data_IF_151250549029
#
_entry.id   IF_151250549029
#
_cell.length_a   1.000
_cell.length_b   1.000
_cell.length_c   1.000
_cell.angle_alpha   90.00
_cell.angle_beta   90.00
_cell.angle_gamma   90.00
#
_symmetry.space_group_name_H-M   'P 1'
#
loop_
_entity.id
_entity.type
_entity.pdbx_description
1 polymer ?
#
# COMPACT_ATOMS: atom_id res chain seq x y z
N UNK A 1 16.52 -0.77 21.43
CA UNK A 1 16.15 -2.20 20.51
C UNK A 1 17.21 -2.59 19.73
N UNK A 2 17.76 -3.75 19.96
CA UNK A 2 18.65 -4.49 18.89
C UNK A 2 18.18 -4.26 17.23
N UNK A 3 19.07 -4.67 16.41
CA UNK A 3 18.65 -4.66 14.83
C UNK A 3 17.95 -5.67 14.42
N UNK A 4 17.74 -6.86 14.84
CA UNK A 4 17.15 -8.12 14.60
C UNK A 4 16.26 -8.15 15.23
N UNK A 5 15.56 -8.16 16.32
CA UNK A 5 14.41 -7.70 16.80
C UNK A 5 13.71 -6.76 15.79
N UNK A 6 14.31 -5.30 15.43
CA UNK A 6 13.05 -4.33 14.91
C UNK A 6 13.05 -5.24 13.39
N UNK A 7 14.01 -5.75 12.88
CA UNK A 7 13.25 -6.53 11.45
C UNK A 7 12.63 -7.21 11.75
N UNK A 8 12.85 -8.48 12.84
CA UNK A 8 11.81 -8.91 13.20
C UNK A 8 10.30 -8.86 13.41
N UNK A 9 10.23 -7.62 14.19
CA UNK A 9 8.91 -7.37 14.52
C UNK A 9 8.61 -6.68 13.13
N UNK A 10 8.73 -5.80 12.41
CA UNK A 10 8.12 -5.20 11.18
C UNK A 10 8.35 -6.63 9.95
N UNK A 11 8.62 -7.00 9.61
CA UNK A 11 8.35 -8.44 8.65
C UNK A 11 6.94 -9.21 9.58
N UNK A 12 7.47 -9.52 11.03
CA UNK A 12 5.72 -9.88 11.42
C UNK A 12 4.65 -9.31 10.98
N UNK A 13 4.86 -7.76 11.50
CA UNK A 13 3.57 -7.11 11.31
C UNK A 13 3.08 -7.04 10.22
N UNK A 14 4.20 -7.00 8.95
CA UNK A 14 3.45 -6.84 7.50
C UNK A 14 3.23 -8.42 7.37
N UNK A 15 3.65 -9.25 7.70
CA UNK A 15 3.19 -10.97 7.15
C UNK A 15 1.73 -11.11 7.97
N UNK A 16 1.13 -10.35 9.53
CA UNK A 16 0.10 -10.48 10.01
C UNK A 16 -0.69 -9.50 9.49
N UNK A 17 -0.38 -8.29 9.08
CA UNK A 17 -1.34 -7.63 8.12
C UNK A 17 -1.35 -7.92 6.21
N UNK A 18 -0.84 -8.69 6.01
CA UNK A 18 -1.52 -9.72 5.01
C UNK A 18 -2.33 -10.40 4.87
N UNK A 19 -2.36 -10.64 6.28
CA UNK A 19 -3.30 -12.49 7.20
C UNK A 19 -4.73 -11.60 6.81
N UNK A 20 -4.83 -10.37 7.60
CA UNK A 20 -5.95 -10.00 7.80
C UNK A 20 -6.60 -9.10 6.78
N UNK A 21 -5.80 -8.66 5.63
CA UNK A 21 -6.55 -8.32 4.40
C UNK A 21 -7.30 -8.79 3.27
N UNK A 22 -6.22 -10.44 3.38
CA UNK A 22 -6.52 -11.81 2.84
C UNK A 22 -8.10 -12.08 3.70
N UNK A 23 -8.02 -12.23 5.19
CA UNK A 23 -9.27 -12.73 5.64
C UNK A 23 -10.43 -11.66 5.30
N UNK A 24 -10.22 -10.15 5.38
CA UNK A 24 -11.53 -9.00 5.06
C UNK A 24 -12.17 -9.49 3.96
N UNK A 25 -10.80 -9.61 2.54
CA UNK A 25 -11.04 -9.70 1.04
C UNK A 25 -12.53 -11.19 0.83
N UNK A 26 -12.17 -11.71 1.55
CA UNK A 26 -12.50 -13.32 1.68
C UNK A 26 -13.97 -13.24 2.23
N UNK A 27 -14.19 -12.33 3.43
CA UNK A 27 -15.29 -12.23 4.05
C UNK A 27 -16.16 -11.11 3.26
N UNK A 28 -15.83 -9.97 2.62
CA UNK A 28 -16.63 -9.10 1.48
C UNK A 28 -17.10 -9.81 -0.03
N UNK A 29 -16.06 -10.80 -0.08
CA UNK A 29 -16.77 -12.30 -1.05
C UNK A 29 -17.26 -13.19 -0.44
N UNK A 30 -18.08 -13.16 0.53
CA UNK A 30 -19.01 -14.23 1.20
C UNK A 30 -18.42 -15.73 1.31
N UNK A 31 -17.17 -15.83 1.29
CA UNK A 31 -16.56 -16.84 1.26
C UNK A 31 -16.43 -17.73 0.41
N UNK A 32 -16.89 -17.32 -1.01
CA UNK A 32 -17.27 -17.55 -2.31
C UNK A 32 -16.01 -17.79 -3.09
N UNK A 33 -14.86 -16.98 -2.84
CA UNK A 33 -13.43 -16.76 -3.49
C UNK A 33 -12.47 -17.28 -2.70
N UNK A 34 -11.16 -17.68 -3.50
CA UNK A 34 -10.39 -18.20 -2.76
C UNK A 34 -8.96 -17.20 -2.97
N UNK A 35 -7.67 -16.95 -2.37
CA UNK A 35 -6.78 -16.58 -3.06
C UNK A 35 -5.67 -17.98 -3.53
N UNK A 36 -5.24 -17.20 -4.84
CA UNK A 36 -4.09 -17.87 -5.31
C UNK A 36 -2.45 -17.73 -4.09
N UNK A 37 -1.87 -18.40 -3.27
CA UNK A 37 -0.84 -17.92 -2.95
C UNK A 37 0.45 -18.64 -3.74
N UNK A 38 1.41 -17.93 -3.99
CA UNK A 38 2.52 -18.22 -4.68
C UNK A 38 3.98 -17.73 -3.83
N UNK A 39 4.74 -18.54 -3.09
CA UNK A 39 5.87 -17.94 -2.51
C UNK A 39 6.93 -18.27 -3.86
N UNK A 40 7.91 -16.75 -3.62
CA UNK A 40 9.01 -16.34 -4.30
C UNK A 40 10.58 -16.76 -3.66
N UNK A 41 11.68 -16.99 -4.01
CA UNK A 41 12.85 -16.10 -3.85
C UNK A 41 13.45 -15.35 -4.65
N UNK A 42 13.92 -14.32 -3.79
CA UNK A 42 14.94 -13.70 -4.50
C UNK A 42 16.19 -13.82 -5.46
N UNK A 43 16.32 -15.08 -5.22
CA UNK A 43 17.80 -15.48 -5.82
C UNK A 43 17.66 -17.40 -5.06
N UNK A 44 17.78 -17.57 -6.18
CA UNK A 44 17.48 -19.55 -6.12
C UNK A 44 18.92 -19.82 -5.91
N UNK A 45 20.04 -19.41 -5.75
CA UNK A 45 21.78 -19.70 -5.89
C UNK A 45 21.99 -19.64 -4.45
N UNK A 46 21.24 -18.43 -3.67
CA UNK A 46 22.03 -17.89 -2.88
C UNK A 46 20.41 -17.26 -1.86
N UNK A 47 20.26 -17.76 -0.41
CA UNK A 47 19.48 -17.23 0.36
C UNK A 47 19.56 -15.25 0.41
N UNK A 48 18.46 -14.81 -0.13
CA UNK A 48 18.37 -13.29 -0.66
C UNK A 48 17.02 -13.05 0.09
N UNK A 49 16.23 -13.82 0.56
CA UNK A 49 14.92 -14.11 0.89
C UNK A 49 13.92 -14.21 -0.26
N UNK A 50 12.97 -13.89 0.39
CA UNK A 50 12.13 -13.41 -0.76
C UNK A 50 10.39 -12.94 -0.47
N UNK A 51 9.70 -13.70 -0.84
CA UNK A 51 7.97 -13.17 -0.35
C UNK A 51 7.21 -13.89 -0.82
N UNK A 52 5.73 -13.64 -0.45
CA UNK A 52 4.52 -14.19 -1.03
C UNK A 52 3.51 -13.44 -1.84
N UNK A 53 3.17 -14.06 -2.72
CA UNK A 53 2.08 -12.83 -3.45
C UNK A 53 0.77 -14.09 -3.01
N UNK A 54 -0.09 -13.45 -2.83
CA UNK A 54 -1.31 -13.55 -2.77
C UNK A 54 -2.56 -13.21 -3.66
N UNK A 55 -3.02 -14.06 -5.06
CA UNK A 55 -3.76 -13.25 -6.12
C UNK A 55 -5.16 -13.58 -5.52
N UNK A 56 -6.26 -12.84 -5.67
CA UNK A 56 -7.91 -13.00 -6.04
C UNK A 56 -8.04 -12.39 -7.44
N UNK A 57 -8.72 -13.25 -8.28
CA UNK A 57 -9.76 -12.65 -9.53
C UNK A 57 -10.70 -13.46 -9.64
N UNK A 58 -11.26 -12.82 -10.46
CA UNK A 58 -12.83 -13.09 -10.67
C UNK A 58 -13.84 -13.18 -9.83
N UNK A 59 -13.58 -12.79 -8.69
CA UNK A 59 -14.40 -12.40 -7.51
C UNK A 59 -16.18 -11.65 -7.96
N UNK A 60 -16.92 -11.73 -6.41
CA UNK A 60 -17.71 -10.90 -7.12
C UNK A 60 -18.15 -9.69 -6.46
N UNK A 61 -17.15 -9.24 -6.13
CA UNK A 61 -17.01 -8.05 -5.39
C UNK A 61 -15.68 -7.55 -5.91
N UNK A 62 -14.57 -8.54 -6.27
CA UNK A 62 -13.15 -8.13 -6.85
C UNK A 62 -13.07 -8.36 -7.85
N UNK A 63 -13.08 -7.93 -9.07
CA UNK A 63 -12.30 -7.97 -10.30
C UNK A 63 -10.29 -8.88 -10.21
N UNK A 64 -9.95 -7.89 -9.30
CA UNK A 64 -8.85 -8.62 -8.98
C UNK A 64 -7.94 -7.99 -8.13
N UNK A 65 -7.45 -9.03 -6.74
CA UNK A 65 -6.74 -8.29 -5.93
C UNK A 65 -5.11 -9.05 -5.69
N UNK A 66 -4.33 -8.75 -5.27
CA UNK A 66 -3.02 -8.82 -5.08
C UNK A 66 -2.66 -8.35 -3.33
N UNK A 67 -2.07 -8.97 -2.66
CA UNK A 67 -2.05 -8.82 -1.61
C UNK A 67 -0.43 -9.62 -1.76
N UNK A 68 0.63 -8.43 -1.71
CA UNK A 68 2.33 -9.03 -1.64
C UNK A 68 3.02 -8.81 -0.45
N UNK A 69 3.31 -9.76 -0.03
CA UNK A 69 4.59 -9.47 1.01
C UNK A 69 5.49 -10.05 0.68
N UNK A 70 6.79 -9.10 1.52
CA UNK A 70 8.57 -9.32 0.73
C UNK A 70 9.47 -9.30 1.84
N UNK A 71 10.47 -9.85 2.31
CA UNK A 71 11.42 -10.01 3.26
C UNK A 71 12.75 -10.40 2.08
N UNK A 72 13.62 -9.70 2.03
CA UNK A 72 14.19 -9.76 0.68
C UNK A 72 16.00 -8.62 1.46
N UNK A 73 16.97 -9.29 1.64
CA UNK A 73 17.93 -8.76 1.58
C UNK A 73 19.42 -8.97 0.90
N UNK A 74 20.59 -8.43 0.47
CA UNK A 74 21.25 -8.52 -0.53
C UNK A 74 22.42 -7.14 -0.20
N UNK A 75 23.08 -7.00 -1.58
CA UNK A 75 23.75 -5.93 -1.90
C UNK A 75 23.28 -5.31 -2.55
N UNK A 76 23.23 -3.62 -2.78
CA UNK A 76 22.54 -2.97 -3.67
C UNK A 76 23.85 -2.74 -4.80
N UNK A 77 23.58 -2.78 -5.81
CA UNK A 77 24.73 -2.62 -7.56
C UNK A 77 25.24 -1.45 -7.46
N UNK A 78 26.22 -1.43 -7.09
CA UNK A 78 27.48 0.31 -7.69
C UNK A 78 26.65 1.28 -8.47
N UNK A 79 25.87 0.96 -9.01
CA UNK A 79 25.03 2.43 -9.72
C UNK A 79 24.06 2.95 -8.91
N UNK A 80 23.29 1.88 -7.87
CA UNK A 80 22.53 2.40 -7.07
C UNK A 80 23.18 3.14 -5.84
N UNK A 81 24.03 2.61 -5.20
CA UNK A 81 24.62 2.89 -4.16
C UNK A 81 24.91 4.56 -3.77
N UNK A 82 24.84 5.66 -4.78
CA UNK A 82 25.35 6.91 -4.87
C UNK A 82 23.90 7.12 -4.56
N UNK A 83 22.68 6.71 -4.77
CA UNK A 83 20.86 7.06 -4.28
C UNK A 83 20.57 6.85 -3.34
N UNK A 84 20.91 5.92 -2.39
CA UNK A 84 20.16 4.84 -1.59
C UNK A 84 20.87 5.11 -0.22
N UNK A 85 20.38 6.00 0.77
CA UNK A 85 21.07 6.35 2.29
C UNK A 85 22.03 5.24 2.94
N UNK A 86 23.08 5.42 2.86
CA UNK A 86 24.13 4.28 4.09
C UNK A 86 24.66 3.72 2.97
N UNK A 87 23.92 3.30 1.90
CA UNK A 87 24.59 2.11 0.45
C UNK A 87 25.66 2.63 -0.07
N UNK A 88 26.20 4.02 0.30
CA UNK A 88 27.77 4.14 -0.01
C UNK A 88 28.84 3.70 0.90
N UNK A 89 28.41 3.84 2.30
CA UNK A 89 29.38 3.14 3.03
C UNK A 89 29.09 1.79 3.55
N UNK A 90 27.92 1.12 3.36
CA UNK A 90 27.86 -0.75 3.38
C UNK A 90 26.29 -0.80 2.09
N UNK A 91 27.21 -1.49 1.02
CA UNK A 91 26.03 -1.69 0.22
C UNK A 91 24.92 -2.57 0.49
N UNK A 92 25.27 -3.41 1.37
CA UNK A 92 24.09 -4.55 2.44
C UNK A 92 23.06 -3.46 2.60
N UNK A 93 21.69 -4.78 2.21
CA UNK A 93 20.18 -3.73 3.30
C UNK A 93 19.53 -5.44 3.50
N UNK A 94 18.46 -4.64 4.01
CA UNK A 94 17.90 -5.77 4.54
C UNK A 94 16.01 -5.04 4.19
N UNK A 95 15.31 -5.36 4.06
CA UNK A 95 14.23 -5.27 3.59
C UNK A 95 13.25 -6.00 3.37
N UNK A 96 11.80 -5.03 4.28
CA UNK A 96 10.66 -5.84 4.14
C UNK A 96 9.34 -4.87 4.23
N UNK A 97 8.17 -5.62 3.46
CA UNK A 97 6.69 -4.79 3.12
C UNK A 97 5.76 -5.48 2.59
N UNK A 98 5.06 -4.81 2.58
CA UNK A 98 3.44 -5.04 1.99
C UNK A 98 3.30 -4.18 0.80
N UNK A 99 2.49 -4.90 -0.27
CA UNK A 99 1.81 -4.22 -1.49
C UNK A 99 0.66 -4.96 -1.73
N UNK A 100 -0.39 -3.66 -1.55
CA UNK A 100 -1.89 -4.02 -2.10
C UNK A 100 -2.28 -3.08 -3.24
N UNK A 101 -3.04 -4.23 -4.10
CA UNK A 101 -3.48 -3.53 -5.12
C UNK A 101 -5.01 -3.99 -5.40
N UNK A 102 -6.05 -3.09 -5.17
CA UNK A 102 -7.74 -3.47 -5.84
C UNK A 102 -8.45 -3.05 -6.40
N UNK A 103 -8.56 -4.26 -7.48
CA UNK A 103 -9.77 -3.77 -8.99
C UNK A 103 -11.22 -4.26 -8.60
N UNK A 104 -11.95 -3.35 -8.78
CA UNK A 104 -13.27 -4.00 -8.31
C UNK A 104 -14.43 -4.34 -9.83
N UNK A 105 -15.14 -5.05 -9.60
CA UNK A 105 -16.36 -5.64 -10.40
C UNK A 105 -17.39 -4.24 -10.91
N UNK A 106 -17.59 -3.83 -9.64
CA UNK A 106 -18.87 -2.53 -9.95
C UNK A 106 -17.66 -1.70 -9.85
N UNK A 107 -17.84 -0.54 -11.33
CA UNK A 107 -17.08 0.47 -11.10
C UNK A 107 -17.30 1.91 -10.58
N UNK A 108 -18.42 2.20 -9.24
CA UNK A 108 -18.58 2.89 -8.57
C UNK A 108 -17.63 2.54 -7.54
N UNK A 109 -17.20 1.54 -7.32
CA UNK A 109 -16.56 1.51 -5.94
C UNK A 109 -14.47 1.67 -6.79
N UNK A 110 -13.40 2.34 -5.97
CA UNK A 110 -12.53 3.03 -7.18
C UNK A 110 -11.14 1.79 -6.28
N UNK A 111 -10.63 2.29 -7.56
CA UNK A 111 -9.53 1.42 -7.38
C UNK A 111 -8.01 2.04 -6.33
N UNK A 112 -7.89 0.98 -5.35
CA UNK A 112 -7.41 1.31 -4.18
C UNK A 112 -5.79 0.84 -4.05
N UNK A 113 -4.76 1.61 -3.28
CA UNK A 113 -3.24 1.46 -3.58
C UNK A 113 -3.16 1.24 -1.93
N UNK A 114 -2.05 0.55 -1.62
CA UNK A 114 -1.82 0.48 -0.12
C UNK A 114 -0.15 0.16 -0.35
N UNK A 115 0.95 0.48 0.27
CA UNK A 115 2.21 -0.24 0.48
C UNK A 115 2.87 0.23 1.69
N UNK A 116 3.06 -0.31 2.02
CA UNK A 116 4.37 0.28 3.60
C UNK A 116 6.01 -0.83 3.53
N UNK A 117 6.90 -0.17 3.57
CA UNK A 117 7.91 -0.60 3.46
C UNK A 117 8.64 -0.77 4.71
N UNK A 118 9.82 -1.42 5.33
CA UNK A 118 11.43 -0.85 6.19
C UNK A 118 12.37 -1.24 5.62
N UNK A 119 13.35 -0.13 5.09
CA UNK A 119 14.34 -0.61 3.99
C UNK A 119 15.94 -0.27 5.64
N UNK A 120 16.77 -1.26 5.65
CA UNK A 120 17.92 -1.22 6.58
C UNK A 120 18.60 -1.24 5.90
N UNK A 121 20.25 0.01 5.76
CA UNK A 121 21.32 -0.01 5.25
C UNK A 121 21.62 0.15 6.28
N UNK A 122 22.89 1.37 6.76
CA UNK A 122 23.88 1.16 7.58
C UNK A 122 23.23 1.71 8.48
N UNK A 123 21.52 2.18 8.15
CA UNK A 123 20.29 3.21 9.02
C UNK A 123 19.31 2.66 8.30
N UNK A 124 17.95 2.35 9.52
CA UNK A 124 16.56 2.15 8.48
C UNK A 124 15.73 3.25 8.73
N UNK A 125 14.83 2.93 7.78
CA UNK A 125 13.96 4.17 7.36
C UNK A 125 12.48 3.26 7.09
N UNK A 126 11.08 3.58 7.59
CA UNK A 126 9.88 3.24 6.67
C UNK A 126 9.37 4.22 5.87
N UNK A 127 8.68 3.62 4.74
CA UNK A 127 8.31 4.28 3.52
C UNK A 127 6.73 3.55 3.31
N UNK A 128 6.00 4.53 2.36
CA UNK A 128 5.00 3.73 1.87
C UNK A 128 3.79 5.00 1.80
N UNK A 129 2.58 4.63 1.49
CA UNK A 129 1.17 5.31 1.37
C UNK A 129 -0.08 4.78 0.94
N UNK A 130 -0.93 4.83 0.92
CA UNK A 130 -2.29 4.80 0.68
C UNK A 130 -2.68 5.98 -0.86
N UNK A 131 -3.19 5.24 -1.65
CA UNK A 131 -4.20 6.11 -2.58
C UNK A 131 -5.00 5.28 -2.88
N UNK A 132 -6.54 6.51 -3.80
CA UNK A 132 -7.53 6.08 -3.94
C UNK A 132 -8.04 6.69 -5.12
N UNK A 133 -8.16 5.89 -6.37
CA UNK A 133 -8.79 6.37 -7.70
C UNK A 133 -10.24 5.63 -8.05
N UNK A 134 -11.31 6.80 -8.11
CA UNK A 134 -12.37 6.49 -8.60
C UNK A 134 -12.28 6.19 -9.67
N UNK A 135 -13.51 5.75 -10.70
CA UNK A 135 -13.28 6.21 -11.94
C UNK A 135 -14.67 7.36 -12.48
N UNK A 136 -15.30 7.53 -11.55
CA UNK A 136 -16.52 9.00 -11.55
C UNK A 136 -15.66 9.76 -10.05
N UNK A 137 -15.63 11.14 -9.96
CA UNK A 137 -15.04 11.92 -8.84
C UNK A 137 -16.59 12.23 -8.19
N UNK A 138 -16.36 11.90 -6.58
CA UNK A 138 -17.56 12.18 -6.17
C UNK A 138 -16.52 13.48 -4.85
N UNK A 139 -17.04 14.51 -4.68
CA UNK A 139 -16.57 15.30 -3.96
C UNK A 139 -16.72 15.25 -1.96
N UNK A 140 -17.79 14.11 -1.84
CA UNK A 140 -18.18 13.67 -0.13
C UNK A 140 -17.39 12.57 -0.05
N UNK A 141 -17.27 11.40 -0.81
CA UNK A 141 -16.11 10.54 -0.70
C UNK A 141 -15.04 10.81 -0.34
N UNK A 142 -14.11 11.67 -1.12
CA UNK A 142 -12.88 12.21 -1.19
C UNK A 142 -12.88 13.26 0.27
N UNK A 143 -13.76 13.91 0.37
CA UNK A 143 -13.96 14.57 1.88
C UNK A 143 -13.92 13.35 2.99
N UNK A 144 -14.70 12.70 3.26
CA UNK A 144 -14.54 11.33 3.79
C UNK A 144 -13.27 11.14 3.88
N UNK A 145 -12.73 10.50 3.19
CA UNK A 145 -11.33 9.60 2.76
C UNK A 145 -10.68 10.65 3.58
N UNK A 146 -10.56 11.94 3.29
CA UNK A 146 -9.17 12.55 3.31
C UNK A 146 -9.43 12.93 5.05
N UNK A 147 -10.76 13.41 5.85
CA UNK A 147 -10.26 13.03 7.28
C UNK A 147 -10.37 12.34 7.97
N UNK A 148 -10.26 10.88 7.16
CA UNK A 148 -9.85 9.29 8.00
C UNK A 148 -8.55 9.59 7.71
N UNK A 149 -8.01 10.09 6.88
CA UNK A 149 -6.63 10.04 6.78
C UNK A 149 -6.08 11.29 7.79
N UNK A 150 -6.59 12.57 7.80
CA UNK A 150 -6.40 13.14 8.46
C UNK A 150 -6.13 13.30 10.20
N UNK A 151 -7.24 12.54 10.84
CA UNK A 151 -7.96 12.20 11.65
C UNK A 151 -6.44 10.96 12.27
N UNK A 152 -6.25 10.27 11.55
CA UNK A 152 -4.74 9.37 11.65
C UNK A 152 -4.15 9.76 11.64
N UNK A 153 -3.26 10.67 11.01
CA UNK A 153 -2.12 11.55 10.84
C UNK A 153 -2.15 12.33 11.94
N UNK A 154 -3.10 13.11 12.77
CA UNK A 154 -3.17 14.00 13.85
C UNK A 154 -2.87 13.24 15.08
N UNK A 155 -3.01 12.16 15.46
CA UNK A 155 -2.49 11.55 15.98
C UNK A 155 -1.42 11.07 17.03
N UNK A 156 -0.23 11.19 15.38
CA UNK A 156 0.95 11.45 15.65
C UNK A 156 1.70 12.50 15.71
N UNK A 157 1.46 13.42 14.39
CA UNK A 157 1.71 14.63 14.47
C UNK A 157 0.96 15.59 13.44
N UNK A 158 0.54 16.69 14.03
CA UNK A 158 -0.41 17.64 13.16
C UNK A 158 0.07 17.81 12.14
N UNK A 159 1.57 17.93 11.47
CA UNK A 159 1.67 18.36 10.00
C UNK A 159 1.75 17.31 8.99
N UNK A 160 1.57 16.04 9.53
CA UNK A 160 2.20 15.06 9.01
C UNK A 160 1.22 14.67 7.56
N UNK A 161 -0.69 15.36 7.74
CA UNK A 161 -1.36 15.14 7.02
C UNK A 161 -1.00 15.83 5.98
N UNK A 162 -0.76 17.24 6.12
CA UNK A 162 -0.71 18.00 5.31
C UNK A 162 0.38 17.89 4.36
N UNK A 163 1.51 17.18 5.10
CA UNK A 163 2.78 17.35 4.35
C UNK A 163 2.77 15.60 3.79
N UNK A 164 2.56 14.79 3.90
CA UNK A 164 2.18 13.77 3.36
C UNK A 164 1.33 13.54 2.22
N UNK A 165 0.15 13.93 2.31
CA UNK A 165 -1.03 14.54 1.39
C UNK A 165 -0.23 15.43 0.25
N UNK A 166 0.62 16.46 0.35
CA UNK A 166 1.41 17.35 -0.92
C UNK A 166 2.21 15.95 -1.46
N UNK A 167 3.15 15.73 -0.76
CA UNK A 167 3.58 14.45 -1.26
C UNK A 167 3.19 13.43 -2.47
N UNK A 168 1.99 12.66 -1.74
CA UNK A 168 1.68 11.90 -2.67
C UNK A 168 1.31 12.42 -3.92
N UNK A 169 0.35 13.41 -3.65
CA UNK A 169 -0.06 14.98 -5.25
C UNK A 169 1.08 14.98 -5.90
N UNK A 170 2.34 14.95 -5.21
CA UNK A 170 3.76 15.16 -6.88
C UNK A 170 4.11 13.93 -6.81
N UNK A 171 4.08 12.63 -5.96
CA UNK A 171 4.95 11.50 -5.90
C UNK A 171 3.81 10.79 -7.26
N UNK A 172 2.53 11.04 -7.11
CA UNK A 172 1.28 10.28 -8.39
C UNK A 172 1.25 11.18 -9.14
N UNK A 173 1.29 12.20 -9.28
CA UNK A 173 1.01 13.40 -10.41
C UNK A 173 1.20 12.35 -11.94
N UNK A 174 0.39 13.20 -12.42
CA UNK A 174 0.30 12.26 -14.21
C UNK A 174 0.38 13.51 -15.27
N UNK A 175 1.60 13.31 -15.63
CA UNK A 175 1.63 14.86 -16.43
C UNK A 175 0.86 14.85 -17.63
N UNK A 176 0.54 13.56 -18.17
CA UNK A 176 -0.22 13.73 -19.82
C UNK A 176 -1.91 14.55 -19.54
N UNK A 177 -2.09 14.05 -17.90
CA UNK A 177 -3.53 14.40 -17.93
C UNK A 177 -3.75 15.78 -16.73
N UNK A 178 -2.50 16.63 -16.33
CA UNK A 178 -2.31 17.76 -15.79
C UNK A 178 -2.67 17.93 -14.81
N UNK A 179 -2.56 16.06 -13.93
CA UNK A 179 -3.63 16.35 -12.55
C UNK A 179 -2.64 15.05 -11.62
N UNK A 180 -3.06 14.97 -10.00
CA UNK A 180 -2.80 13.90 -9.28
C UNK A 180 -3.88 12.85 -9.56
N UNK A 181 -3.13 11.81 -9.37
CA UNK A 181 -3.62 10.58 -9.64
C UNK A 181 -4.98 10.47 -8.30
N UNK A 182 -5.96 10.04 -9.27
CA UNK A 182 -7.30 9.58 -8.25
C UNK A 182 -8.07 10.84 -7.32
N UNK A 183 -8.20 11.08 -6.27
CA UNK A 183 -8.84 11.23 -4.73
C UNK A 183 -7.42 11.82 -3.98
N UNK A 184 -6.14 11.13 -4.83
CA UNK A 184 -4.72 11.51 -3.97
C UNK A 184 -4.61 10.74 -2.56
N UNK A 185 -4.31 10.91 -1.63
CA UNK A 185 -4.19 9.91 -0.09
C UNK A 185 -3.11 10.61 0.42
N UNK A 186 -2.06 9.66 1.04
CA UNK A 186 -0.79 9.24 1.73
C UNK A 186 0.34 9.12 1.30
N UNK A 187 1.79 9.88 0.71
CA UNK A 187 2.61 9.01 1.08
C UNK A 187 3.89 10.17 1.80
N UNK A 188 4.83 8.72 1.79
CA UNK A 188 5.81 9.24 2.92
C UNK A 188 7.12 8.28 2.57
N UNK A 189 8.60 8.71 2.58
CA UNK A 189 9.44 7.96 2.64
C UNK A 189 10.53 8.68 3.62
N UNK A 190 11.66 7.61 3.78
CA UNK A 190 12.96 8.56 5.01
C UNK A 190 12.19 8.36 5.91
N UNK A 191 11.34 8.13 6.61
CA UNK A 191 10.74 8.19 7.84
C UNK A 191 11.89 7.29 9.07
N UNK A 192 12.75 8.01 9.96
CA UNK A 192 13.57 7.80 10.38
C UNK A 192 13.93 8.34 11.99
N UNK A 193 13.34 8.88 12.31
CA UNK A 193 12.93 10.19 13.46
C UNK A 193 12.99 8.95 14.74
N UNK A 194 12.29 8.65 15.08
CA UNK A 194 12.45 7.22 15.97
C UNK A 194 11.75 6.23 15.65
N UNK A 195 12.42 4.74 15.72
CA UNK A 195 11.62 3.56 15.37
C UNK A 195 10.64 3.26 15.72
N UNK A 196 10.08 3.31 17.37
CA UNK A 196 8.93 3.10 17.86
C UNK A 196 7.85 3.71 17.66
N UNK A 197 8.12 5.31 17.34
CA UNK A 197 6.84 5.75 16.94
C UNK A 197 6.43 5.72 15.66
N UNK A 198 7.95 5.79 14.76
CA UNK A 198 7.77 5.18 13.17
C UNK A 198 6.73 4.29 12.50
N UNK A 199 7.69 3.11 13.73
CA UNK A 199 6.70 2.25 13.31
C UNK A 199 5.28 2.01 13.95
N UNK A 200 5.04 2.42 14.91
CA UNK A 200 3.43 2.71 15.41
C UNK A 200 2.58 3.90 13.90
N UNK A 201 3.18 4.78 13.71
CA UNK A 201 2.92 5.39 12.62
C UNK A 201 2.18 4.63 11.41
N UNK A 202 3.22 3.92 10.77
CA UNK A 202 3.30 2.45 9.94
C UNK A 202 2.02 1.61 9.84
N UNK A 203 1.82 1.03 11.53
CA UNK A 203 0.65 0.39 11.56
C UNK A 203 -0.32 0.75 11.88
N UNK A 204 -0.57 1.99 11.83
CA UNK A 204 -1.56 3.01 11.98
C UNK A 204 -2.11 2.91 10.53
N UNK A 205 -1.26 3.29 9.73
CA UNK A 205 -1.64 3.26 8.19
C UNK A 205 -2.35 2.45 7.55
N UNK A 206 -1.41 1.03 8.20
CA UNK A 206 -2.06 -0.35 7.90
C UNK A 206 -3.57 -0.39 8.10
N UNK A 207 -3.78 -0.01 8.88
CA UNK A 207 -5.31 -0.83 9.92
C UNK A 207 -5.96 0.47 9.51
N UNK A 208 -5.74 1.56 9.10
CA UNK A 208 -6.47 2.73 9.12
C UNK A 208 -7.09 2.28 7.25
N UNK A 209 -6.21 1.78 6.65
CA UNK A 209 -6.08 1.31 5.37
C UNK A 209 -7.41 0.20 5.10
N UNK A 210 -7.19 -0.81 5.59
CA UNK A 210 -8.24 -1.80 5.86
C UNK A 210 -9.76 -1.70 6.66
N UNK A 211 -9.58 -0.11 7.88
CA UNK A 211 -11.19 0.36 7.84
C UNK A 211 -11.37 1.20 6.58
N UNK A 212 -10.53 1.90 5.80
CA UNK A 212 -10.72 2.68 4.98
C UNK A 212 -11.12 1.99 3.49
N UNK A 213 -11.24 0.81 2.94
CA UNK A 213 -11.37 -0.41 2.20
C UNK A 213 -12.88 -0.87 2.62
N UNK A 214 -12.90 -1.83 3.76
CA UNK A 214 -13.98 -2.00 4.46
C UNK A 214 -15.26 -1.08 4.40
N UNK A 215 -15.02 0.24 4.28
CA UNK A 215 -16.16 1.32 4.65
C UNK A 215 -16.39 2.11 3.00
N UNK A 216 -15.45 1.89 2.04
CA UNK A 216 -16.04 2.37 0.84
C UNK A 216 -16.98 1.18 0.34
N UNK A 217 -16.41 0.00 0.67
CA UNK A 217 -17.00 -1.53 -0.61
C UNK A 217 -18.10 -2.01 0.20
N UNK A 218 -18.59 -1.53 1.24
CA UNK A 218 -20.04 -1.94 2.22
C UNK A 218 -20.81 -0.55 1.57
N UNK A 219 -20.33 0.60 1.38
CA UNK A 219 -21.49 1.57 1.58
C UNK A 219 -21.77 1.80 -0.56
N UNK A 220 -21.27 0.80 -1.12
CA UNK A 220 -21.07 0.97 -2.63
C UNK A 220 -21.09 -0.58 -3.22
N UNK A 221 -21.03 -1.47 -2.62
CA UNK A 221 -21.16 -2.98 -3.16
C UNK A 221 -22.39 -3.52 -3.92
N UNK A 222 -23.65 -3.08 -3.34
CA UNK A 222 -24.95 -2.96 -3.72
C UNK A 222 -25.22 -1.82 -4.87
N UNK A 223 -24.60 -1.20 -5.02
CA UNK A 223 -25.18 0.41 -6.17
C UNK A 223 -25.33 -0.44 -7.39
N UNK A 224 -26.61 0.02 -7.81
CA UNK A 224 -26.54 -0.41 -9.47
C UNK A 224 -25.28 0.65 -10.53
N UNK A 225 -24.45 0.28 -11.64
CA UNK A 225 -24.20 0.82 -12.33
C UNK A 225 -24.39 0.06 -13.93
N UNK A 226 -23.89 0.73 -14.46
CA UNK A 226 -24.33 0.95 -16.35
C UNK A 226 -22.98 0.45 -17.20
N UNK A 227 -22.80 -0.18 -18.07
CA UNK A 227 -22.04 0.00 -19.04
C UNK A 227 -21.25 1.39 -19.58
N UNK A 228 -21.71 2.44 -19.24
CA UNK A 228 -20.63 3.89 -19.66
C UNK A 228 -19.98 3.74 -17.94
N UNK A 229 -20.67 3.08 -16.76
CA UNK A 229 -19.60 3.50 -15.88
C UNK A 229 -18.46 2.56 -16.14
N UNK A 230 -18.27 1.43 -16.39
CA UNK A 230 -17.63 0.14 -16.97
C UNK A 230 -16.65 0.59 -17.61
N UNK A 231 -16.91 1.17 -18.84
CA UNK A 231 -16.22 1.81 -20.11
C UNK A 231 -15.36 3.21 -18.97
N UNK A 232 -15.82 3.75 -18.05
CA UNK A 232 -15.56 5.10 -17.31
C UNK A 232 -14.01 4.29 -16.60
N UNK A 233 -14.15 3.08 -16.11
CA UNK A 233 -13.28 2.44 -14.93
C UNK A 233 -12.58 2.01 -15.92
N UNK A 234 -12.43 1.46 -17.04
CA UNK A 234 -11.59 0.85 -17.92
C UNK A 234 -10.51 2.40 -18.65
N UNK A 235 -11.12 3.14 -18.83
CA UNK A 235 -10.09 4.44 -19.10
C UNK A 235 -9.62 5.32 -17.77
N UNK A 236 -10.35 5.01 -16.56
CA UNK A 236 -9.40 5.55 -15.52
C UNK A 236 -7.88 4.51 -15.35
N UNK A 237 -8.09 3.04 -15.93
CA UNK A 237 -7.38 1.97 -15.35
C UNK A 237 -6.20 2.37 -16.06
N UNK A 238 -6.59 2.29 -17.39
CA UNK A 238 -5.21 2.26 -18.36
C UNK A 238 -4.31 3.39 -18.17
N UNK A 239 -4.55 4.18 -17.68
CA UNK A 239 -3.96 5.49 -17.14
C UNK A 239 -2.96 5.58 -16.24
N UNK A 240 -3.18 4.63 -15.18
CA UNK A 240 -2.36 4.36 -13.57
C UNK A 240 -0.84 3.34 -14.10
#
# INVERSE_FOLDING_TARGET
>A
MNLEIKRDLVSNWFKTLQNAFCEDIIRIENNKSKFISTSWKRNYRKDEGGGEYRILQNGKVFEKVGVNFSKVYGRFPKKFQKNIPGAKKDPRFWASGISVVMHMQNPLIPAMHFNTRYINTTYGWFGGGMDVTPSKFDKKEKEEFHKILKKMCDRHNKNFYKRYKKWCDEYFYLPHRKEPRGIGGIFFDYKKDNFEQDFKFVRDVGVTFQFIFNNIISKKVKKKWTAKDKEAQYLSLIHI
#
